data_IF_077705986353
#
_entry.id   IF_077705986353
#
_cell.length_a   1.000
_cell.length_b   1.000
_cell.length_c   1.000
_cell.angle_alpha   90.00
_cell.angle_beta   90.00
_cell.angle_gamma   90.00
#
_symmetry.space_group_name_H-M   'P 1'
#
loop_
_entity.id
_entity.type
_entity.pdbx_description
1 polymer ?
#
# COMPACT_ATOMS: atom_id res chain seq x y z
N UNK A 1 6.13 9.92 -6.00
CA UNK A 1 6.42 9.82 -4.66
C UNK A 1 7.28 9.10 -4.39
N UNK A 2 8.33 9.54 -3.22
CA UNK A 2 8.96 8.40 -3.19
C UNK A 2 8.63 6.73 -2.04
N UNK A 3 9.47 6.21 -2.31
CA UNK A 3 9.01 4.90 -1.59
C UNK A 3 9.22 4.97 -0.04
N UNK A 4 8.58 4.46 0.65
CA UNK A 4 8.46 4.40 2.08
C UNK A 4 8.00 2.98 2.37
N UNK A 5 8.33 2.64 4.15
CA UNK A 5 8.63 1.72 4.90
C UNK A 5 7.22 1.61 5.77
N UNK A 6 6.24 0.44 5.76
CA UNK A 6 5.14 0.41 6.79
C UNK A 6 5.51 -1.06 7.96
N UNK A 7 5.09 -0.63 8.56
CA UNK A 7 5.21 -1.99 9.48
C UNK A 7 3.99 -2.38 10.18
N UNK A 8 3.58 -3.52 9.89
CA UNK A 8 2.19 -3.70 10.38
C UNK A 8 2.31 -5.33 10.53
N UNK A 9 1.93 -5.46 12.40
CA UNK A 9 1.96 -6.99 12.54
C UNK A 9 3.43 -7.41 12.53
N UNK A 10 4.45 -6.51 13.04
CA UNK A 10 5.64 -6.67 13.29
C UNK A 10 6.69 -6.95 11.63
N UNK A 11 5.71 -6.75 10.67
CA UNK A 11 6.56 -7.28 9.18
C UNK A 11 6.56 -5.92 8.23
N UNK A 12 7.68 -5.52 8.03
CA UNK A 12 8.24 -4.58 7.23
C UNK A 12 7.74 -4.89 5.58
N UNK A 13 6.65 -4.02 5.23
CA UNK A 13 6.14 -4.12 3.68
C UNK A 13 7.22 -2.19 3.10
N UNK A 14 7.63 -3.10 2.10
CA UNK A 14 8.02 -1.89 1.14
C UNK A 14 6.83 -1.29 0.14
N UNK A 15 6.36 0.11 0.76
CA UNK A 15 5.28 0.66 -0.35
C UNK A 15 6.14 1.64 -1.70
N UNK A 16 5.99 1.41 -2.93
CA UNK A 16 6.16 1.84 -4.47
C UNK A 16 5.02 2.85 -4.63
N UNK A 17 4.70 3.81 -4.99
CA UNK A 17 3.97 4.21 -6.33
C UNK A 17 4.33 3.18 -7.71
N UNK A 18 3.19 2.58 -7.41
CA UNK A 18 2.85 1.50 -9.05
C UNK A 18 2.59 2.64 -10.05
N UNK A 19 1.32 3.03 -10.17
CA UNK A 19 1.07 4.24 -10.79
C UNK A 19 -0.19 5.10 -10.06
N UNK A 20 0.15 6.70 -10.69
CA UNK A 20 -0.61 7.98 -10.24
C UNK A 20 -2.11 7.83 -10.43
N UNK A 21 -2.14 7.47 -11.83
CA UNK A 21 -3.55 7.60 -11.98
C UNK A 21 -4.19 6.41 -12.60
N UNK A 22 -4.65 4.99 -12.85
CA UNK A 22 -5.43 5.28 -11.04
C UNK A 22 -4.25 5.24 -10.03
N UNK A 23 -4.70 6.08 -8.87
CA UNK A 23 -3.89 5.56 -7.90
C UNK A 23 -3.11 3.94 -7.85
N UNK A 24 -2.20 3.35 -8.15
CA UNK A 24 -1.73 1.84 -7.31
C UNK A 24 -0.52 2.81 -6.85
N UNK A 25 -0.47 0.96 -5.77
CA UNK A 25 0.95 0.86 -4.76
C UNK A 25 1.07 -0.41 -4.73
N UNK A 26 2.71 -0.40 -5.03
CA UNK A 26 3.22 -1.92 -4.72
C UNK A 26 3.83 -2.20 -3.77
N UNK A 27 3.17 -3.10 -2.94
CA UNK A 27 3.60 -3.38 -1.48
C UNK A 27 4.42 -4.75 -1.55
N UNK A 28 5.12 -4.87 -0.97
CA UNK A 28 6.33 -5.89 -0.74
C UNK A 28 7.14 -6.36 0.41
N UNK A 29 7.46 -7.40 0.95
CA UNK A 29 7.91 -7.60 1.33
C UNK A 29 9.29 -8.84 1.19
N UNK A 30 10.13 -9.43 2.06
CA UNK A 30 10.40 -10.35 1.53
C UNK A 30 10.01 -11.72 0.68
N UNK A 31 8.91 -12.05 0.91
CA UNK A 31 8.42 -12.83 0.48
C UNK A 31 7.20 -13.15 -0.20
N UNK A 32 6.74 -11.86 -0.43
CA UNK A 32 5.58 -10.84 -0.88
C UNK A 32 5.74 -9.88 -1.93
N UNK A 33 5.07 -10.07 -3.15
CA UNK A 33 4.72 -8.68 -3.79
C UNK A 33 2.95 -8.66 -4.26
N UNK A 34 2.50 -7.44 -3.75
CA UNK A 34 1.23 -6.82 -4.30
C UNK A 34 1.00 -5.61 -4.94
N UNK A 35 0.01 -6.15 -6.01
CA UNK A 35 -0.44 -4.52 -6.62
C UNK A 35 -1.79 -3.97 -5.61
N UNK A 36 -1.88 -3.36 -5.01
CA UNK A 36 -2.92 -2.05 -4.16
C UNK A 36 -3.52 -1.32 -4.74
N UNK A 37 -4.61 -1.25 -4.95
CA UNK A 37 -5.79 0.08 -4.97
C UNK A 37 -6.62 0.53 -4.31
N UNK A 38 -6.99 1.92 -4.33
CA UNK A 38 -8.21 2.43 -3.80
C UNK A 38 -9.64 2.49 -4.64
N UNK A 39 -10.88 1.62 -4.69
CA UNK A 39 -11.91 2.19 -5.36
C UNK A 39 -12.56 3.40 -5.10
N UNK A 40 -13.05 3.44 -5.83
CA UNK A 40 -14.35 5.20 -5.66
C UNK A 40 -15.17 5.25 -4.66
N UNK A 41 -15.07 4.02 -4.15
CA UNK A 41 -16.21 4.07 -2.41
C UNK A 41 -14.85 3.97 -1.64
N UNK A 42 -13.64 4.35 -1.64
CA UNK A 42 -12.78 4.14 -0.49
C UNK A 42 -12.17 2.79 0.10
N UNK A 43 -12.94 2.02 -0.63
CA UNK A 43 -12.24 0.20 -0.16
C UNK A 43 -10.87 0.22 -0.96
N UNK A 44 -10.12 -0.40 0.05
CA UNK A 44 -8.71 -0.78 -0.51
C UNK A 44 -8.82 -2.37 -1.14
N UNK A 45 -8.15 -2.52 -2.35
CA UNK A 45 -8.20 -3.71 -3.08
C UNK A 45 -7.18 -4.39 -3.39
N UNK A 46 -7.14 -5.82 -3.87
CA UNK A 46 -5.81 -6.37 -4.60
C UNK A 46 -6.25 -6.02 -6.07
N UNK A 47 -4.74 -5.39 -6.92
CA UNK A 47 -5.16 -5.44 -8.64
C UNK A 47 -4.04 -6.54 -8.62
N UNK A 48 -3.11 -7.13 -7.86
CA UNK A 48 -2.35 -8.54 -8.78
C UNK A 48 -1.99 -8.37 -7.38
N UNK A 49 -1.55 -10.34 -8.03
CA UNK A 49 -1.41 -10.85 -7.04
C UNK A 49 -0.47 -12.33 -6.68
N UNK A 50 0.75 -12.08 -6.13
CA UNK A 50 2.00 -13.47 -6.01
C UNK A 50 2.77 -13.12 -4.83
N UNK A 51 3.25 -14.55 -4.12
CA UNK A 51 2.16 -15.74 -4.79
C UNK A 51 0.79 -15.72 -3.87
N UNK A 52 0.25 -16.62 -5.04
CA UNK A 52 -1.42 -16.52 -4.70
C UNK A 52 -1.82 -17.23 -3.36
N UNK A 53 -0.88 -17.70 -2.70
CA UNK A 53 -0.90 -18.55 -1.00
C UNK A 53 -0.92 -17.58 -0.06
N UNK A 54 -0.20 -16.07 -0.28
CA UNK A 54 -0.11 -15.00 0.85
C UNK A 54 -0.74 -14.56 0.75
N UNK A 55 -1.55 -13.80 2.25
CA UNK A 55 -2.36 -13.22 2.31
C UNK A 55 -1.83 -12.13 3.65
N UNK A 56 -1.56 -10.80 2.82
CA UNK A 56 -1.12 -9.51 3.41
C UNK A 56 -2.72 -9.02 4.60
N UNK A 57 -2.50 -8.32 5.27
CA UNK A 57 -3.43 -7.66 6.34
C UNK A 57 -3.69 -6.28 4.87
N UNK A 58 -4.07 -6.67 4.48
CA UNK A 58 -4.85 -5.35 2.99
C UNK A 58 -5.46 -4.54 3.72
N UNK A 59 -6.46 -4.12 4.64
CA UNK A 59 -7.52 -2.86 5.62
C UNK A 59 -6.11 -2.17 6.01
N UNK A 60 -5.45 -3.09 6.81
CA UNK A 60 -4.37 -2.30 7.62
C UNK A 60 -3.13 -1.25 6.83
N UNK A 61 -2.76 -2.49 5.83
CA UNK A 61 -1.83 -1.72 5.05
C UNK A 61 -2.74 -0.04 4.19
N UNK A 62 -3.82 -0.09 4.13
CA UNK A 62 -4.22 0.84 3.09
C UNK A 62 -4.74 1.83 4.00
N UNK A 63 -5.09 1.32 5.02
CA UNK A 63 -5.04 2.67 6.36
C UNK A 63 -4.06 3.28 6.61
N UNK A 64 -2.89 2.67 6.70
CA UNK A 64 -1.73 3.28 7.18
C UNK A 64 -0.73 3.68 5.82
N UNK A 65 -1.28 3.55 4.31
CA UNK A 65 -0.54 4.16 3.14
C UNK A 65 -1.48 5.61 3.48
N UNK A 66 -2.88 5.46 3.80
CA UNK A 66 -4.00 6.75 3.50
C UNK A 66 -3.37 8.10 5.02
N UNK A 67 -2.51 7.03 5.69
CA UNK A 67 -2.20 8.02 7.08
C UNK A 67 -0.84 8.44 6.93
N UNK A 68 0.13 8.16 5.89
CA UNK A 68 1.49 8.55 5.45
C UNK A 68 1.10 10.05 4.29
N UNK A 69 0.24 9.20 3.45
CA UNK A 69 0.17 10.28 2.31
C UNK A 69 -0.95 11.98 3.24
N UNK A 70 -1.78 11.13 3.96
CA UNK A 70 -2.41 12.09 4.77
C UNK A 70 -1.37 13.41 5.68
N UNK A 71 -0.46 13.00 6.44
CA UNK A 71 0.55 13.65 6.70
C UNK A 71 1.50 13.98 6.37
N UNK A 72 2.11 13.74 5.10
CA UNK A 72 2.94 14.10 3.89
C UNK A 72 2.23 15.60 3.49
N UNK A 73 1.15 15.50 2.83
CA UNK A 73 0.01 16.63 2.76
C UNK A 73 0.20 18.05 3.60
N UNK A 74 0.07 17.47 4.95
CA UNK A 74 0.39 18.70 6.02
C UNK A 74 1.41 18.99 6.56
N UNK A 75 2.48 18.55 5.90
CA UNK A 75 3.97 19.43 5.83
C UNK A 75 4.56 19.83 4.64
N UNK A 76 3.52 20.00 3.35
CA UNK A 76 3.82 20.42 2.08
C UNK A 76 2.97 21.62 1.87
N UNK A 77 1.97 21.67 3.10
CA UNK A 77 1.05 22.87 2.97
C UNK A 77 1.16 24.26 3.77
#
# INVERSE_FOLDING_TARGET
MEPFTLTINEVNYLVNLHSAFPRLFDVSNKDIFYTVGKTDAGNWVYVKHEPASAVIPLAEIGDAIDGYISDKQLFES
#
